data_IF_104112382540
#
_entry.id   IF_104112382540
#
_cell.length_a   1.000
_cell.length_b   1.000
_cell.length_c   1.000
_cell.angle_alpha   90.00
_cell.angle_beta   90.00
_cell.angle_gamma   90.00
#
_symmetry.space_group_name_H-M   'P 1'
#
loop_
_entity.id
_entity.type
_entity.pdbx_description
1 polymer ?
#
# COMPACT_ATOMS: atom_id res chain seq x y z
N UNK A 1 18.24 -9.33 -5.15
CA UNK A 1 17.73 -10.17 -5.28
C UNK A 1 17.94 -11.20 -6.13
N UNK A 2 18.80 -12.31 -5.95
CA UNK A 2 18.46 -13.60 -7.16
C UNK A 2 17.35 -14.34 -6.99
N UNK A 3 17.45 -15.25 -8.03
CA UNK A 3 16.17 -15.79 -8.73
C UNK A 3 15.72 -16.94 -8.19
N UNK A 4 15.01 -16.52 -7.46
CA UNK A 4 13.59 -17.66 -6.67
C UNK A 4 12.98 -18.26 -7.79
N UNK A 5 12.28 -19.54 -8.07
CA UNK A 5 11.06 -19.37 -8.95
C UNK A 5 10.53 -19.24 -8.67
N UNK A 6 9.91 -18.49 -7.75
CA UNK A 6 8.35 -18.34 -7.31
C UNK A 6 8.70 -16.54 -7.13
N UNK A 7 7.84 -15.24 -8.01
CA UNK A 7 7.93 -14.19 -7.18
C UNK A 7 6.39 -14.13 -6.40
N UNK A 8 6.30 -13.15 -5.64
CA UNK A 8 5.23 -12.61 -4.91
C UNK A 8 5.40 -11.07 -4.91
N UNK A 9 4.13 -10.57 -6.02
CA UNK A 9 3.84 -9.14 -5.84
C UNK A 9 2.34 -9.17 -4.91
N UNK A 10 2.45 -7.96 -4.44
CA UNK A 10 0.96 -7.15 -3.98
C UNK A 10 1.14 -5.81 -4.61
N UNK A 11 -0.89 -5.60 -4.76
CA UNK A 11 -1.09 -4.46 -5.05
C UNK A 11 -1.98 -3.52 -4.47
N UNK A 12 -1.94 -2.67 -3.86
CA UNK A 12 -2.95 -1.45 -3.27
C UNK A 12 -3.80 -0.90 -4.37
N UNK A 13 -5.05 -1.21 -4.57
CA UNK A 13 -5.85 -0.62 -5.27
C UNK A 13 -6.27 0.66 -4.64
N UNK A 14 -7.00 1.61 -5.26
CA UNK A 14 -7.76 3.17 -4.87
C UNK A 14 -9.35 2.09 -4.26
N UNK A 15 -9.73 2.93 -3.39
CA UNK A 15 -10.74 2.93 -2.54
C UNK A 15 -12.40 3.02 -3.57
N UNK A 16 -12.53 1.87 -3.44
CA UNK A 16 -14.18 2.29 -3.84
C UNK A 16 -15.38 2.75 -3.78
N UNK A 17 -16.98 2.54 -3.72
CA UNK A 17 -17.76 3.39 -3.78
C UNK A 17 -18.04 3.60 -2.23
N UNK A 18 -18.28 2.35 -2.01
CA UNK A 18 -18.74 2.24 -0.54
C UNK A 18 -17.63 2.41 0.65
N UNK A 19 -16.16 2.29 0.22
CA UNK A 19 -15.42 2.74 1.02
C UNK A 19 -15.22 4.37 1.39
N UNK A 20 -15.19 5.06 -0.27
CA UNK A 20 -15.45 6.53 -0.04
C UNK A 20 -16.40 6.79 0.71
N UNK A 21 -17.80 6.72 0.61
CA UNK A 21 -18.93 7.00 1.20
C UNK A 21 -18.53 6.91 2.74
N UNK A 22 -17.55 6.06 3.18
CA UNK A 22 -17.54 6.01 4.44
C UNK A 22 -16.19 6.55 5.23
N UNK A 23 -15.90 7.54 4.20
CA UNK A 23 -14.95 8.02 4.81
C UNK A 23 -13.51 7.05 5.46
N UNK A 24 -13.02 6.33 4.74
CA UNK A 24 -12.79 4.55 5.16
C UNK A 24 -11.33 5.22 5.21
N UNK A 25 -10.24 5.39 5.95
CA UNK A 25 -9.06 5.56 6.22
C UNK A 25 -8.76 4.11 5.44
N UNK A 26 -7.38 5.04 4.85
CA UNK A 26 -5.73 3.83 4.23
C UNK A 26 -5.15 3.44 5.04
N UNK A 27 -4.98 2.31 5.30
CA UNK A 27 -3.87 1.36 6.61
C UNK A 27 -2.99 1.22 5.84
N UNK A 28 -2.66 1.27 4.41
CA UNK A 28 -1.81 0.59 3.84
C UNK A 28 -0.62 1.68 3.83
N UNK A 29 0.71 1.67 3.86
CA UNK A 29 1.61 2.20 2.82
C UNK A 29 2.30 1.11 2.46
N UNK A 30 3.43 1.90 1.54
CA UNK A 30 4.33 1.05 0.35
C UNK A 30 5.82 1.75 0.34
N UNK A 31 6.99 1.10 0.69
CA UNK A 31 8.04 1.56 0.94
C UNK A 31 9.08 0.76 0.07
N UNK A 32 9.45 0.95 -1.04
CA UNK A 32 9.84 -0.17 -2.45
C UNK A 32 9.30 -1.29 -2.10
N UNK A 33 9.83 -2.33 -1.71
CA UNK A 33 9.32 -3.74 -1.59
C UNK A 33 8.94 -3.89 -0.32
N UNK A 34 8.74 -2.81 0.48
CA UNK A 34 8.11 -3.61 1.67
C UNK A 34 6.65 -2.77 1.71
N UNK A 35 5.44 -3.71 2.20
CA UNK A 35 4.35 -3.15 2.70
C UNK A 35 4.19 -3.38 4.37
N UNK A 36 3.64 -2.23 4.89
CA UNK A 36 3.14 -1.81 6.19
C UNK A 36 1.92 -1.71 6.38
N UNK A 37 0.80 -2.15 6.85
CA UNK A 37 -0.22 -2.89 7.57
C UNK A 37 -0.59 -1.61 9.11
N UNK A 38 -1.58 -0.61 9.09
CA UNK A 38 -1.54 -0.04 10.14
C UNK A 38 -3.16 -0.36 11.40
N UNK A 39 -3.21 -1.17 12.32
CA UNK A 39 -4.33 -1.18 12.88
C UNK A 39 -4.78 -0.13 13.49
N UNK A 40 -5.90 0.30 12.64
CA UNK A 40 -7.18 1.69 12.92
C UNK A 40 -7.27 1.70 14.61
N UNK A 41 -7.72 0.47 15.53
CA UNK A 41 -7.72 0.60 16.64
C UNK A 41 -6.49 1.01 17.50
N UNK A 42 -4.77 0.69 17.01
CA UNK A 42 -3.91 0.45 17.72
C UNK A 42 -2.92 0.78 16.81
N UNK A 43 -2.93 2.53 16.78
CA UNK A 43 -2.48 3.07 15.29
C UNK A 43 -0.54 2.87 15.98
N UNK A 44 -0.38 2.40 16.93
CA UNK A 44 1.54 2.60 17.33
C UNK A 44 1.53 0.93 17.19
N UNK A 45 0.75 0.24 16.62
CA UNK A 45 0.93 -1.20 16.00
C UNK A 45 1.37 -1.10 14.63
N UNK A 46 2.56 -1.18 13.63
CA UNK A 46 2.65 -2.00 12.56
C UNK A 46 3.04 -2.76 12.25
N UNK A 47 2.42 -3.83 11.25
CA UNK A 47 3.06 -4.64 10.56
C UNK A 47 3.97 -4.35 9.52
N UNK A 48 4.84 -4.77 8.95
CA UNK A 48 5.22 -4.14 7.44
C UNK A 48 6.24 -5.81 6.70
N UNK A 49 5.63 -6.14 6.12
CA UNK A 49 5.64 -7.70 4.77
C UNK A 49 6.72 -7.09 3.68
N UNK A 50 7.67 -8.00 3.63
CA UNK A 50 8.74 -7.61 2.24
C UNK A 50 8.28 -8.61 1.11
N UNK A 51 8.21 -8.25 -0.41
CA UNK A 51 7.87 -9.00 -1.28
C UNK A 51 8.31 -8.78 -2.24
N UNK A 52 8.44 -9.55 -3.54
CA UNK A 52 9.99 -9.04 -4.86
C UNK A 52 9.13 -7.94 -5.29
N UNK A 53 7.64 -7.52 -4.98
CA UNK A 53 7.55 -6.37 -6.11
C UNK A 53 6.56 -5.85 -4.98
N UNK A 54 5.79 -4.55 -4.70
CA UNK A 54 5.02 -4.01 -3.97
C UNK A 54 4.07 -2.64 -5.05
N UNK A 55 3.38 -3.07 -5.58
CA UNK A 55 2.50 -2.08 -6.60
C UNK A 55 1.60 -1.26 -5.59
N UNK A 56 1.75 0.33 -5.77
CA UNK A 56 0.99 1.58 -5.15
C UNK A 56 -0.08 1.90 -6.32
N UNK A 57 -1.05 1.86 -6.32
CA UNK A 57 -2.10 2.14 -6.97
C UNK A 57 -3.43 3.01 -6.74
N UNK A 58 -3.02 3.00 -5.71
CA UNK A 58 -4.47 3.76 -4.42
C UNK A 58 -4.37 5.44 -4.93
N UNK A 59 -2.98 6.09 -5.76
CA UNK A 59 -3.54 7.65 -5.48
C UNK A 59 -3.76 7.23 -7.25
N UNK A 60 -4.11 7.67 -7.84
CA UNK A 60 -3.51 8.19 -9.81
C UNK A 60 -2.81 9.53 -9.02
N UNK A 61 -1.70 9.54 -9.79
CA UNK A 61 -0.84 10.10 -9.72
C UNK A 61 -0.98 11.72 -10.55
N UNK A 62 -2.10 12.47 -9.48
CA UNK A 62 -2.78 14.01 -10.17
C UNK A 62 -2.00 14.63 -8.78
N UNK A 63 -1.10 15.06 -8.88
CA UNK A 63 0.53 16.23 -8.71
C UNK A 63 1.50 15.71 -8.11
N UNK A 64 2.21 16.07 -9.56
CA UNK A 64 3.71 15.84 -9.64
C UNK A 64 3.54 17.69 -8.62
N UNK A 65 4.01 18.17 -7.86
CA UNK A 65 4.67 19.29 -7.22
C UNK A 65 4.79 20.01 -8.69
N UNK A 66 4.43 20.89 -9.12
CA UNK A 66 5.29 21.64 -10.04
C UNK A 66 6.42 21.97 -9.30
N UNK A 67 7.89 22.56 -9.85
CA UNK A 67 8.81 22.72 -9.48
C UNK A 67 9.22 23.07 -8.38
#
# INVERSE_FOLDING_TARGET
>A
MAGASVKVAVRVRPFNSREMGKESKCIIQMSGNTTTIINPKQPKESKSFNFDYSYWSHTTVRAAPAS
#
